data_IF_074818892303
#
_entry.id   IF_074818892303
#
_cell.length_a   1.000
_cell.length_b   1.000
_cell.length_c   1.000
_cell.angle_alpha   90.00
_cell.angle_beta   90.00
_cell.angle_gamma   90.00
#
_symmetry.space_group_name_H-M   'P 1'
#
loop_
_entity.id
_entity.type
_entity.pdbx_description
1 polymer ?
#
# COMPACT_ATOMS: atom_id res chain seq x y z
N UNK A 1 19.47 3.77 -9.73
CA UNK A 1 18.64 3.17 -8.74
C UNK A 1 17.81 2.45 -9.38
N UNK A 2 17.17 1.40 -8.37
CA UNK A 2 16.39 0.09 -8.65
C UNK A 2 15.78 0.05 -7.27
N UNK A 3 14.58 -0.59 -7.39
CA UNK A 3 13.26 -1.45 -5.97
C UNK A 3 14.06 -2.84 -6.56
N UNK A 4 13.91 -3.76 -5.60
CA UNK A 4 13.75 -5.33 -5.66
C UNK A 4 13.08 -5.80 -4.52
N UNK A 5 11.92 -6.73 -4.74
CA UNK A 5 11.36 -6.86 -6.20
C UNK A 5 11.06 -5.42 -6.45
N UNK A 6 10.29 -5.21 -8.02
CA UNK A 6 9.84 -4.05 -8.48
C UNK A 6 8.92 -3.18 -7.62
N UNK A 7 8.47 -2.04 -8.05
CA UNK A 7 7.26 -1.37 -7.67
C UNK A 7 6.13 -1.97 -8.05
N UNK A 8 6.27 -2.83 -9.11
CA UNK A 8 5.32 -3.72 -9.94
C UNK A 8 5.20 -5.03 -9.08
N UNK A 9 5.53 -5.47 -7.92
CA UNK A 9 5.38 -6.56 -6.77
C UNK A 9 6.09 -7.75 -8.03
N UNK A 10 6.79 -7.67 -8.61
CA UNK A 10 7.66 -8.68 -9.05
C UNK A 10 9.14 -8.69 -8.99
N UNK A 11 9.58 -10.08 -8.95
CA UNK A 11 10.96 -10.11 -8.66
C UNK A 11 11.48 -10.09 -10.29
N UNK A 12 12.47 -9.52 -11.03
CA UNK A 12 13.44 -9.31 -11.62
C UNK A 12 14.19 -10.18 -11.96
N UNK A 13 14.10 -11.32 -12.89
CA UNK A 13 15.00 -12.28 -12.86
C UNK A 13 16.87 -11.67 -13.61
N UNK A 14 16.46 -10.73 -13.58
CA UNK A 14 17.65 -10.27 -14.23
C UNK A 14 18.96 -8.68 -13.39
N UNK A 15 18.66 -9.15 -12.36
CA UNK A 15 18.85 -8.27 -11.49
C UNK A 15 20.26 -8.10 -11.25
N UNK A 16 20.90 -9.41 -11.27
CA UNK A 16 22.72 -9.47 -11.06
C UNK A 16 23.11 -9.06 -12.38
N UNK A 17 22.48 -9.07 -13.29
CA UNK A 17 22.52 -8.55 -14.79
C UNK A 17 22.87 -6.82 -14.67
N UNK A 18 21.73 -6.68 -14.38
CA UNK A 18 21.69 -5.09 -14.33
C UNK A 18 22.47 -4.85 -13.55
N UNK A 19 23.17 -5.11 -12.21
CA UNK A 19 23.89 -4.70 -10.98
C UNK A 19 25.40 -4.22 -11.85
N UNK A 20 25.96 -5.88 -12.93
CA UNK A 20 27.26 -5.92 -13.42
C UNK A 20 27.29 -5.08 -14.17
N UNK A 21 26.40 -5.04 -15.18
CA UNK A 21 26.33 -3.46 -16.33
C UNK A 21 26.43 -2.41 -15.91
N UNK A 22 26.07 -1.96 -14.33
CA UNK A 22 26.49 -1.03 -13.91
C UNK A 22 28.01 -0.14 -13.75
N UNK A 23 27.97 -1.91 -13.03
CA UNK A 23 29.58 -1.89 -12.44
C UNK A 23 30.26 -1.66 -13.66
N UNK A 24 30.15 -2.96 -14.77
CA UNK A 24 31.55 -2.31 -16.31
C UNK A 24 31.63 -1.20 -16.34
N UNK A 25 30.58 -0.54 -16.23
CA UNK A 25 30.43 0.87 -16.41
C UNK A 25 30.97 2.33 -15.75
N UNK A 26 31.62 1.52 -14.38
CA UNK A 26 32.49 2.35 -13.43
C UNK A 26 31.04 2.79 -12.26
N UNK A 27 29.51 2.78 -12.47
CA UNK A 27 28.98 3.24 -11.55
C UNK A 27 28.60 2.63 -10.54
N UNK A 28 27.67 2.98 -9.53
CA UNK A 28 27.44 2.64 -8.30
C UNK A 28 25.91 2.21 -8.30
N UNK A 29 25.59 1.29 -7.73
CA UNK A 29 24.02 0.90 -7.21
C UNK A 29 23.46 1.19 -6.38
N UNK A 30 22.81 1.77 -6.30
CA UNK A 30 21.44 1.92 -5.21
C UNK A 30 20.07 1.24 -5.37
N UNK A 31 20.42 0.62 -4.49
CA UNK A 31 19.08 -0.67 -4.47
C UNK A 31 17.62 0.18 -3.09
N UNK A 32 16.73 0.42 -3.57
CA UNK A 32 15.57 0.60 -2.42
C UNK A 32 14.83 -0.19 -1.95
N UNK A 33 15.39 -0.58 -0.73
CA UNK A 33 14.86 -1.44 -0.01
C UNK A 33 13.33 -1.39 0.85
N UNK A 34 12.59 0.03 0.20
CA UNK A 34 10.97 -0.08 1.22
C UNK A 34 10.32 -1.89 0.70
N UNK A 35 11.08 -2.56 -0.07
CA UNK A 35 10.60 -3.69 -0.84
C UNK A 35 10.89 -4.86 0.23
N UNK A 36 11.71 -4.59 1.15
CA UNK A 36 12.55 -5.83 1.48
C UNK A 36 12.30 -6.39 2.39
N UNK A 37 10.62 -6.58 2.62
CA UNK A 37 9.68 -7.39 2.98
C UNK A 37 9.32 -8.79 2.60
N UNK A 38 9.73 -8.59 1.39
CA UNK A 38 9.64 -9.73 0.51
C UNK A 38 10.93 -10.77 0.14
N UNK A 39 11.93 -10.02 0.88
CA UNK A 39 13.42 -10.60 1.04
C UNK A 39 14.04 -11.50 1.82
N UNK A 40 13.75 -10.49 3.08
CA UNK A 40 14.48 -11.54 4.27
C UNK A 40 14.47 -12.81 4.95
N UNK A 41 15.20 -13.12 5.39
CA UNK A 41 15.63 -14.67 5.26
C UNK A 41 15.67 -15.57 4.09
N UNK A 42 15.30 -14.78 2.95
CA UNK A 42 15.65 -15.68 1.30
C UNK A 42 16.55 -15.23 0.51
N UNK A 43 17.13 -13.93 0.17
CA UNK A 43 18.30 -13.42 -0.20
C UNK A 43 18.46 -11.98 0.58
N UNK A 44 19.70 -11.31 0.41
CA UNK A 44 20.46 -10.08 0.54
C UNK A 44 20.77 -9.40 -0.81
N UNK A 45 20.36 -7.45 -0.93
CA UNK A 45 20.76 -6.85 -1.72
C UNK A 45 21.65 -6.44 -1.67
N UNK A 46 22.96 -7.18 -1.16
CA UNK A 46 24.49 -6.89 -0.93
C UNK A 46 25.30 -8.36 -2.38
N UNK A 47 24.67 -9.57 -2.36
CA UNK A 47 24.85 -10.60 -3.11
C UNK A 47 24.44 -10.48 -4.35
N UNK A 48 23.50 -9.54 -4.85
CA UNK A 48 23.61 -9.46 -6.48
C UNK A 48 23.39 -8.13 -6.59
N UNK A 49 24.46 -7.44 -5.88
CA UNK A 49 24.95 -6.37 -6.45
C UNK A 49 24.99 -5.03 -6.06
N UNK A 50 24.18 -4.63 -4.82
CA UNK A 50 23.65 -3.54 -4.63
C UNK A 50 24.93 -3.01 -3.78
N UNK A 51 25.29 -2.22 -3.97
CA UNK A 51 26.76 -1.15 -3.25
C UNK A 51 26.05 -0.60 -1.68
N UNK A 52 25.01 0.19 -1.82
CA UNK A 52 24.08 0.87 -0.81
C UNK A 52 22.86 0.65 -0.92
N UNK A 53 22.36 0.67 0.01
CA UNK A 53 20.51 0.17 0.34
C UNK A 53 19.66 1.12 1.61
N UNK A 54 18.48 1.69 1.38
CA UNK A 54 17.90 1.88 2.82
C UNK A 54 16.94 1.63 3.12
N UNK A 55 16.85 1.19 3.96
CA UNK A 55 15.84 0.46 4.67
C UNK A 55 14.65 0.94 5.79
N UNK A 56 13.56 0.63 5.48
CA UNK A 56 12.09 1.67 6.14
C UNK A 56 12.22 0.57 6.79
N UNK A 57 12.47 1.11 8.11
CA UNK A 57 12.01 0.31 9.44
C UNK A 57 10.70 0.55 9.77
N UNK A 58 10.05 1.31 9.18
CA UNK A 58 8.64 1.65 9.60
C UNK A 58 7.65 0.99 8.71
N UNK A 59 7.89 0.18 8.06
CA UNK A 59 7.39 -0.89 6.74
C UNK A 59 7.58 -2.33 7.54
N UNK A 60 9.23 -2.89 6.97
CA UNK A 60 9.65 -4.07 7.02
C UNK A 60 9.77 -4.34 8.80
N UNK A 61 10.35 -3.64 9.32
CA UNK A 61 10.38 -3.79 11.06
C UNK A 61 10.06 -2.97 11.27
N UNK A 62 8.79 -3.31 11.64
CA UNK A 62 7.42 -2.36 12.83
C UNK A 62 7.47 -1.53 13.24
N UNK A 63 8.16 -0.22 12.68
CA UNK A 63 7.92 1.08 13.65
C UNK A 63 6.83 1.52 13.20
N UNK A 64 5.55 1.67 14.19
CA UNK A 64 4.43 2.03 13.41
C UNK A 64 4.60 3.34 13.00
N UNK A 65 3.09 3.29 11.47
CA UNK A 65 3.12 4.49 10.14
C UNK A 65 2.82 5.57 11.36
N UNK A 66 2.18 5.64 12.41
CA UNK A 66 1.83 6.73 13.04
C UNK A 66 0.60 7.69 11.78
N UNK A 67 0.49 8.05 10.89
CA UNK A 67 -0.29 8.47 10.40
C UNK A 67 0.49 9.29 9.60
N UNK A 68 1.29 8.90 8.98
CA UNK A 68 2.30 9.77 8.44
C UNK A 68 3.49 10.14 8.89
N UNK A 69 4.34 9.33 9.82
CA UNK A 69 5.57 9.43 10.73
C UNK A 69 5.12 8.97 12.24
N UNK A 70 6.56 8.42 12.68
CA UNK A 70 7.97 9.14 12.31
C UNK A 70 8.20 7.43 11.61
N UNK A 71 9.49 7.75 11.07
CA UNK A 71 10.49 6.23 10.22
C UNK A 71 11.57 6.96 10.39
N UNK A 72 12.00 5.92 10.34
CA UNK A 72 13.87 5.41 10.39
C UNK A 72 14.01 5.05 9.00
N UNK A 73 15.19 5.12 8.37
CA UNK A 73 15.92 5.07 7.19
C UNK A 73 17.51 4.97 6.76
N UNK A 74 17.64 3.65 7.66
CA UNK A 74 19.39 3.58 7.64
C UNK A 74 19.91 2.80 6.68
N UNK A 75 21.36 3.04 6.28
CA UNK A 75 21.65 2.88 4.90
C UNK A 75 22.73 1.36 5.29
N UNK A 76 22.76 0.35 4.63
CA UNK A 76 23.63 -0.78 4.76
C UNK A 76 24.75 -0.30 3.72
N UNK A 77 25.74 -0.05 3.39
CA UNK A 77 26.98 0.28 2.39
C UNK A 77 28.38 -0.67 3.12
N UNK A 78 28.50 -1.40 1.20
CA UNK A 78 29.61 -2.13 0.87
C UNK A 78 30.04 -1.28 1.66
N UNK A 79 31.76 -1.83 1.89
CA UNK A 79 32.79 -1.69 2.13
C UNK A 79 33.72 -0.37 1.96
N UNK A 80 33.87 -0.30 0.20
CA UNK A 80 34.46 0.15 -0.23
C UNK A 80 33.65 2.13 -0.16
N UNK A 81 32.42 2.06 0.63
CA UNK A 81 31.40 3.24 0.59
C UNK A 81 31.79 3.90 2.30
N UNK A 82 32.58 2.86 2.74
CA UNK A 82 31.94 2.91 4.31
C UNK A 82 32.50 4.61 4.85
N UNK A 83 33.68 4.87 4.08
CA UNK A 83 34.57 6.41 4.60
C UNK A 83 33.46 7.07 4.43
N UNK A 84 32.32 7.28 3.44
CA UNK A 84 31.83 8.40 3.08
C UNK A 84 30.40 8.49 3.90
N UNK A 85 30.05 7.47 4.76
CA UNK A 85 29.05 7.69 5.75
C UNK A 85 28.70 9.01 6.18
N UNK A 86 27.56 9.21 6.70
CA UNK A 86 27.23 10.57 7.24
C UNK A 86 27.69 10.29 8.71
N UNK A 87 28.37 11.77 9.30
CA UNK A 87 28.63 11.67 10.88
C UNK A 87 28.12 12.10 11.71
N UNK A 88 28.86 13.00 12.44
CA UNK A 88 28.14 13.26 13.74
C UNK A 88 27.68 14.80 13.19
N UNK A 89 26.97 15.15 13.67
CA UNK A 89 26.12 16.65 13.15
C UNK A 89 26.87 18.14 14.17
N UNK A 90 27.54 17.65 15.23
CA UNK A 90 28.32 18.36 15.85
C UNK A 90 29.83 18.40 15.17
N UNK A 91 29.80 17.52 14.14
CA UNK A 91 31.54 18.18 13.43
C UNK A 91 31.33 18.82 11.96
N UNK A 92 32.07 19.91 12.11
CA UNK A 92 31.80 20.13 10.59
C UNK A 92 32.53 19.16 9.75
N UNK A 93 31.72 19.65 8.69
CA UNK A 93 32.18 18.65 7.51
C UNK A 93 32.04 17.17 7.60
N UNK A 94 31.07 16.71 8.47
CA UNK A 94 30.75 15.38 8.92
C UNK A 94 29.96 14.49 7.60
N UNK A 95 29.78 15.17 7.05
CA UNK A 95 28.67 14.75 6.10
C UNK A 95 26.94 14.40 6.61
N UNK A 96 26.91 15.09 7.81
CA UNK A 96 25.58 15.23 8.33
C UNK A 96 24.73 15.12 7.78
N UNK A 97 23.43 14.38 7.64
CA UNK A 97 22.32 14.49 6.86
C UNK A 97 21.06 14.48 7.87
N UNK A 98 21.58 14.75 9.34
CA UNK A 98 20.15 14.24 10.35
C UNK A 98 20.40 15.67 11.56
N UNK A 99 19.94 16.50 11.98
CA UNK A 99 20.15 17.16 13.40
C UNK A 99 20.50 16.07 14.46
N UNK A 100 20.66 14.94 14.45
CA UNK A 100 21.28 13.88 15.33
C UNK A 100 22.01 12.98 15.04
N UNK A 101 22.98 12.39 15.83
CA UNK A 101 23.45 12.01 15.08
C UNK A 101 22.67 10.23 14.79
N UNK A 102 22.03 9.57 15.32
CA UNK A 102 21.12 8.52 15.11
C UNK A 102 19.68 8.76 14.81
N UNK A 103 19.75 9.98 14.20
CA UNK A 103 18.45 10.16 14.06
C UNK A 103 17.12 10.31 15.23
N UNK A 104 15.83 9.86 15.02
CA UNK A 104 14.90 8.93 16.45
C UNK A 104 15.14 7.72 17.10
N UNK A 105 16.91 7.82 17.58
CA UNK A 105 17.32 7.24 18.42
C UNK A 105 15.96 6.23 18.99
N UNK A 106 15.08 6.66 19.24
CA UNK A 106 14.31 6.03 20.30
C UNK A 106 13.02 5.19 20.44
N UNK A 107 13.10 4.81 18.97
CA UNK A 107 12.15 4.53 18.04
C UNK A 107 13.00 3.17 17.63
N UNK A 108 14.12 2.70 17.62
CA UNK A 108 14.92 1.59 16.86
C UNK A 108 15.25 0.76 17.72
N UNK A 109 14.44 0.60 19.32
CA UNK A 109 13.79 -0.42 20.22
C UNK A 109 13.54 -1.14 19.01
N UNK A 110 12.32 -0.95 18.75
CA UNK A 110 11.17 -1.41 18.11
C UNK A 110 11.82 -2.50 17.02
N UNK A 111 12.26 -1.57 16.04
CA UNK A 111 12.87 -2.79 15.12
C UNK A 111 13.58 -3.86 15.89
N UNK A 112 14.82 -3.50 16.71
CA UNK A 112 15.75 -4.71 17.31
C UNK A 112 14.97 -5.61 17.95
N UNK A 113 13.38 -5.14 18.86
CA UNK A 113 12.81 -6.44 19.48
C UNK A 113 12.39 -7.21 18.61
N UNK A 114 11.32 -6.63 17.31
CA UNK A 114 11.11 -7.63 16.07
C UNK A 114 12.21 -8.61 15.56
N UNK A 115 13.45 -7.95 15.39
CA UNK A 115 14.00 -9.25 14.74
C UNK A 115 14.64 -10.23 15.73
N UNK A 116 15.12 -9.39 17.15
CA UNK A 116 15.45 -10.22 18.38
C UNK A 116 14.15 -11.86 18.40
N UNK A 117 12.94 -10.80 18.27
CA UNK A 117 11.94 -12.06 19.18
C UNK A 117 11.88 -13.15 18.36
N UNK A 118 11.45 -12.38 16.49
CA UNK A 118 11.41 -13.77 15.39
C UNK A 118 12.71 -13.92 15.54
N UNK A 119 13.73 -14.00 15.36
CA UNK A 119 15.17 -14.56 15.11
C UNK A 119 15.09 -14.81 13.56
N UNK A 120 16.13 -15.85 13.26
CA UNK A 120 16.57 -15.92 11.77
C UNK A 120 14.81 -16.51 11.24
N UNK A 121 14.22 -17.43 12.08
CA UNK A 121 13.63 -18.35 11.28
C UNK A 121 11.32 -18.15 11.40
N UNK A 122 11.55 -16.97 12.38
CA UNK A 122 10.81 -16.11 12.65
C UNK A 122 10.46 -15.24 11.33
N UNK A 123 11.86 -14.67 11.07
CA UNK A 123 12.06 -13.20 9.80
C UNK A 123 11.76 -13.94 8.35
N UNK A 124 12.22 -15.31 8.26
CA UNK A 124 12.10 -15.54 7.03
C UNK A 124 10.90 -15.81 6.52
N UNK A 125 9.99 -16.67 7.98
CA UNK A 125 8.79 -17.32 7.98
C UNK A 125 7.86 -16.12 7.63
N UNK A 126 7.94 -14.68 8.07
CA UNK A 126 7.28 -13.70 8.04
C UNK A 126 7.48 -13.14 6.07
N UNK A 127 8.59 -12.96 5.24
CA UNK A 127 8.91 -13.16 3.85
C UNK A 127 8.26 -14.05 3.46
N UNK A 128 8.42 -15.35 4.26
CA UNK A 128 7.39 -16.61 2.99
C UNK A 128 6.09 -16.37 3.10
N UNK A 129 5.40 -16.17 3.90
CA UNK A 129 3.83 -15.56 4.51
C UNK A 129 3.37 -14.60 4.06
N UNK A 130 4.14 -13.43 3.73
CA UNK A 130 3.87 -12.09 3.07
C UNK A 130 3.51 -12.27 1.32
N UNK A 131 4.35 -12.66 1.05
CA UNK A 131 4.55 -13.52 -0.28
C UNK A 131 3.35 -14.66 -0.78
N UNK A 132 3.13 -15.57 0.42
CA UNK A 132 2.16 -16.22 -0.31
C UNK A 132 0.43 -15.99 0.11
N UNK A 133 0.38 -14.58 0.72
CA UNK A 133 -0.58 -14.09 1.07
C UNK A 133 -0.74 -13.09 -0.05
N UNK A 134 0.11 -12.47 -0.64
CA UNK A 134 -0.03 -11.64 -1.59
C UNK A 134 -0.73 -12.71 -3.06
N UNK A 135 0.49 -13.86 -3.51
CA UNK A 135 -0.04 -14.67 -4.39
C UNK A 135 -1.75 -15.05 -4.34
N UNK A 136 -2.34 -15.49 -2.72
CA UNK A 136 -3.36 -15.81 -2.61
C UNK A 136 -4.66 -14.73 -2.97
N UNK A 137 -4.49 -13.56 -3.08
CA UNK A 137 -5.44 -12.55 -3.46
C UNK A 137 -5.03 -12.35 -4.73
N UNK A 138 -4.11 -12.37 -5.41
CA UNK A 138 -3.66 -12.50 -6.58
C UNK A 138 -4.57 -13.77 -7.45
N UNK A 139 -4.31 -14.72 -7.13
CA UNK A 139 -5.16 -15.68 -7.72
C UNK A 139 -6.68 -15.89 -7.39
N UNK A 140 -7.06 -15.83 -6.42
CA UNK A 140 -8.85 -15.22 -6.20
C UNK A 140 -9.20 -14.24 -7.26
N UNK A 141 -8.34 -13.14 -6.73
CA UNK A 141 -8.94 -11.86 -7.91
C UNK A 141 -8.91 -11.97 -9.35
N UNK A 142 -8.05 -12.87 -9.89
CA UNK A 142 -7.62 -12.85 -10.92
C UNK A 142 -8.67 -13.01 -12.41
N UNK A 143 -9.47 -13.54 -11.93
CA UNK A 143 -10.80 -13.77 -13.11
C UNK A 143 -11.57 -12.51 -13.34
N UNK A 144 -11.72 -11.57 -11.98
CA UNK A 144 -12.70 -10.49 -11.75
C UNK A 144 -11.45 -9.16 -12.00
N UNK A 145 -10.11 -9.01 -11.73
CA UNK A 145 -9.41 -7.47 -12.33
C UNK A 145 -8.25 -8.45 -12.65
N UNK A 146 -7.93 -8.21 -13.91
CA UNK A 146 -6.52 -8.47 -14.00
C UNK A 146 -5.23 -8.42 -13.13
N UNK A 147 -4.66 -9.71 -13.08
CA UNK A 147 -3.27 -8.82 -12.31
C UNK A 147 -2.04 -8.23 -13.23
N UNK A 148 -1.85 -7.38 -13.32
CA UNK A 148 -0.96 -6.25 -14.30
C UNK A 148 0.22 -6.88 -14.87
N UNK A 149 1.04 -7.16 -13.40
CA UNK A 149 2.14 -7.66 -13.64
C UNK A 149 2.12 -9.21 -12.91
N UNK A 150 3.39 -10.63 -13.02
CA UNK A 150 3.60 -11.23 -12.92
C UNK A 150 5.01 -12.00 -13.15
N UNK A 151 5.70 -12.44 -12.42
CA UNK A 151 7.21 -13.03 -12.63
C UNK A 151 6.95 -14.07 -13.72
N UNK A 152 8.43 -14.43 -13.91
CA UNK A 152 8.42 -15.34 -15.28
C UNK A 152 7.80 -17.20 -14.80
N UNK A 153 7.42 -17.26 -13.73
CA UNK A 153 6.70 -18.14 -13.11
C UNK A 153 5.23 -18.03 -12.53
N UNK A 154 4.71 -16.99 -13.18
CA UNK A 154 3.35 -16.32 -13.04
C UNK A 154 3.07 -16.23 -11.77
N UNK A 155 3.62 -15.70 -10.86
CA UNK A 155 3.10 -15.36 -9.47
C UNK A 155 3.84 -13.85 -9.32
N UNK A 156 3.32 -12.95 -8.08
CA UNK A 156 3.96 -12.00 -7.32
C UNK A 156 4.70 -12.34 -6.58
N UNK A 157 5.73 -10.96 -5.92
CA UNK A 157 6.23 -10.94 -4.91
C UNK A 157 4.69 -10.77 -3.91
N UNK A 158 5.82 -9.83 -2.81
CA UNK A 158 4.81 -9.61 -1.53
C UNK A 158 3.34 -8.39 -1.72
N UNK A 159 3.45 -8.32 -2.82
CA UNK A 159 2.07 -7.18 -3.14
C UNK A 159 1.49 -7.78 -4.96
N UNK A 160 0.35 -7.04 -5.38
CA UNK A 160 0.20 -7.15 -6.39
C UNK A 160 -0.72 -6.08 -6.97
N UNK A 161 -0.73 -5.77 -8.72
CA UNK A 161 -1.59 -4.40 -8.58
C UNK A 161 -2.46 -5.53 -9.89
N UNK A 162 -4.01 -5.02 -9.28
CA UNK A 162 -5.12 -4.98 -10.43
C UNK A 162 -5.47 -3.61 -11.71
N UNK A 163 -5.73 -4.34 -12.38
CA UNK A 163 -6.39 -3.00 -13.44
C UNK A 163 -7.69 -2.90 -13.29
N UNK A 164 -7.84 -1.53 -13.07
CA UNK A 164 -9.21 -1.29 -13.30
C UNK A 164 -9.85 -0.63 -14.63
N UNK A 165 -8.65 -0.65 -15.40
CA UNK A 165 -8.85 0.47 -16.53
C UNK A 165 -10.33 0.03 -17.32
N UNK A 166 -9.90 -1.30 -17.90
CA UNK A 166 -10.48 -2.22 -18.54
C UNK A 166 -12.52 -2.03 -17.94
N UNK A 167 -12.54 -2.24 -16.56
CA UNK A 167 -13.52 -1.89 -15.75
C UNK A 167 -14.29 -0.29 -15.89
N UNK A 168 -13.33 0.63 -16.32
CA UNK A 168 -13.58 1.82 -16.10
C UNK A 168 -14.33 2.28 -17.28
N UNK A 169 -13.32 1.74 -18.86
CA UNK A 169 -13.30 1.89 -20.18
C UNK A 169 -15.28 1.70 -20.13
N UNK A 170 -15.52 0.63 -19.48
CA UNK A 170 -17.02 0.09 -19.90
C UNK A 170 -18.05 0.65 -18.77
N UNK A 171 -17.77 0.95 -17.64
CA UNK A 171 -18.48 0.98 -16.74
C UNK A 171 -18.56 2.62 -16.17
N UNK A 172 -17.46 3.07 -16.63
CA UNK A 172 -16.66 4.70 -15.98
C UNK A 172 -17.16 4.56 -14.99
N UNK A 173 -16.72 3.45 -13.86
CA UNK A 173 -16.49 3.22 -12.46
C UNK A 173 -14.96 3.50 -12.24
N UNK A 174 -14.35 4.25 -11.90
CA UNK A 174 -12.87 4.28 -11.68
C UNK A 174 -12.31 4.18 -9.79
N UNK A 175 -11.10 4.02 -10.07
CA UNK A 175 -10.03 3.20 -9.26
C UNK A 175 -10.79 4.13 -7.93
N UNK A 176 -11.10 5.36 -7.57
CA UNK A 176 -11.50 6.14 -6.76
C UNK A 176 -12.87 5.25 -6.26
N UNK A 177 -13.85 5.40 -7.13
CA UNK A 177 -15.14 4.87 -6.66
C UNK A 177 -15.10 3.14 -5.96
N UNK A 178 -14.07 2.82 -6.14
CA UNK A 178 -13.50 1.50 -5.20
C UNK A 178 -13.16 1.62 -4.17
N UNK A 179 -11.92 2.11 -4.16
CA UNK A 179 -11.62 3.04 -2.87
C UNK A 179 -12.29 3.41 -1.81
N UNK A 180 -13.54 4.15 -2.93
CA UNK A 180 -14.49 5.06 -1.30
C UNK A 180 -15.56 4.02 -1.38
N UNK A 181 -16.05 2.85 -2.01
CA UNK A 181 -17.02 1.68 -1.97
C UNK A 181 -16.03 0.72 -0.82
N UNK A 182 -15.18 0.81 -1.01
CA UNK A 182 -14.28 -0.27 0.50
C UNK A 182 -14.38 0.56 1.83
N UNK A 183 -14.52 1.85 1.73
CA UNK A 183 -14.77 2.23 3.45
C UNK A 183 -15.91 1.53 4.16
N UNK A 184 -17.10 1.23 2.80
CA UNK A 184 -18.43 0.97 3.06
C UNK A 184 -18.41 -0.78 3.72
N UNK A 185 -17.24 -1.26 3.25
CA UNK A 185 -17.30 -2.72 3.52
C UNK A 185 -16.16 -2.99 4.84
N UNK A 186 -16.01 -1.68 5.55
CA UNK A 186 -15.21 -1.71 6.50
C UNK A 186 -13.36 -1.87 6.07
N UNK A 187 -12.68 -1.33 5.06
CA UNK A 187 -11.56 -0.86 4.36
C UNK A 187 -11.07 -0.04 4.37
N UNK A 188 -9.73 0.29 4.68
CA UNK A 188 -9.20 1.26 4.34
C UNK A 188 -8.94 0.74 2.49
N UNK A 189 -8.74 1.87 1.81
CA UNK A 189 -8.20 1.43 0.38
C UNK A 189 -6.84 1.07 0.15
N UNK A 190 -6.58 -0.27 -0.86
CA UNK A 190 -5.03 -0.31 -1.09
C UNK A 190 -4.07 0.65 -1.98
N UNK A 191 -3.52 0.96 -2.45
CA UNK A 191 -2.25 2.49 -3.04
C UNK A 191 -3.45 2.17 -4.07
N UNK A 192 -3.73 3.49 -4.58
CA UNK A 192 -4.29 3.95 -5.34
C UNK A 192 -3.25 4.74 -6.82
N UNK A 193 -3.36 4.52 -7.88
CA UNK A 193 -3.23 4.90 -8.99
C UNK A 193 -1.62 5.42 -9.20
N UNK A 194 -0.67 4.36 -8.13
CA UNK A 194 0.76 4.40 -8.10
C UNK A 194 1.18 3.12 -8.08
N UNK A 195 2.16 2.09 -8.59
CA UNK A 195 3.13 3.27 -9.92
C UNK A 195 2.02 3.46 -11.22
N UNK A 196 1.37 2.79 -11.28
CA UNK A 196 0.50 3.04 -12.66
C UNK A 196 -1.00 3.90 -12.50
N UNK A 197 -1.41 4.80 -13.16
CA UNK A 197 -2.43 5.22 -12.71
C UNK A 197 -3.54 4.53 -13.14
N UNK A 198 -4.44 4.42 -12.62
CA UNK A 198 -6.08 4.21 -12.73
C UNK A 198 -6.23 2.69 -12.01
N UNK A 199 -5.30 1.66 -11.22
CA UNK A 199 -5.00 0.49 -10.94
C UNK A 199 -4.82 0.79 -9.71
N UNK A 200 -4.89 -0.33 -8.62
CA UNK A 200 -4.78 -0.45 -7.15
C UNK A 200 -3.89 -1.25 -7.09
N UNK A 201 -2.59 -1.45 -5.90
CA UNK A 201 -2.06 -2.24 -5.63
C UNK A 201 -2.10 -2.46 -4.84
N UNK A 202 -1.72 -3.52 -4.29
CA UNK A 202 -2.33 -4.75 -2.76
C UNK A 202 -1.20 -5.30 -2.11
N UNK A 203 -1.09 -4.84 -0.78
CA UNK A 203 -0.10 -5.65 0.11
C UNK A 203 -0.65 -6.18 1.30
N UNK A 204 -1.04 -7.22 1.61
CA UNK A 204 -1.88 -7.81 2.75
C UNK A 204 -0.71 -8.25 4.16
N UNK A 205 0.41 -8.28 3.92
CA UNK A 205 1.39 -8.57 4.66
C UNK A 205 1.46 -10.30 5.33
N UNK A 206 2.41 -9.85 6.00
CA UNK A 206 1.95 -11.47 6.65
C UNK A 206 1.53 -11.46 7.81
N UNK A 207 0.95 -10.21 8.75
CA UNK A 207 0.35 -10.31 9.57
C UNK A 207 -1.43 -10.42 9.95
N UNK A 208 -1.78 -10.47 8.86
CA UNK A 208 -3.22 -10.86 8.45
C UNK A 208 -3.47 -11.92 8.47
N UNK A 209 -4.63 -12.04 9.37
CA UNK A 209 -4.82 -13.79 9.38
C UNK A 209 -5.61 -13.75 7.71
N UNK A 210 -6.01 -15.07 7.61
CA UNK A 210 -6.52 -15.78 6.14
C UNK A 210 -8.06 -15.43 6.34
N UNK A 211 -8.66 -15.11 7.37
CA UNK A 211 -10.11 -14.91 7.69
C UNK A 211 -9.87 -13.50 7.40
N UNK A 212 -8.88 -12.26 7.63
CA UNK A 212 -9.49 -10.89 7.08
C UNK A 212 -8.97 -10.74 5.55
N UNK A 213 -8.07 -11.65 5.14
CA UNK A 213 -7.98 -11.50 3.40
C UNK A 213 -8.97 -12.15 2.81
N UNK A 214 -9.85 -13.37 2.84
CA UNK A 214 -11.09 -13.94 2.57
C UNK A 214 -11.84 -12.73 2.74
N UNK A 215 -12.09 -11.98 3.98
CA UNK A 215 -12.93 -10.70 3.73
C UNK A 215 -13.17 -9.65 3.01
N UNK A 216 -11.54 -9.32 2.86
CA UNK A 216 -11.15 -8.49 1.70
C UNK A 216 -11.39 -8.72 0.17
N UNK A 217 -10.88 -9.95 0.01
CA UNK A 217 -11.21 -10.73 -0.96
C UNK A 217 -13.16 -10.85 -1.65
N UNK A 218 -13.99 -10.89 -0.61
CA UNK A 218 -15.30 -11.31 -0.65
C UNK A 218 -15.66 -9.71 -1.13
N UNK A 219 -15.03 -8.68 -0.37
CA UNK A 219 -15.48 -7.21 -0.79
C UNK A 219 -15.31 -6.91 -2.43
N UNK A 220 -14.44 -7.03 -2.51
CA UNK A 220 -13.57 -7.29 -3.91
C UNK A 220 -14.75 -7.61 -4.95
N UNK A 221 -15.41 -8.97 -4.69
CA UNK A 221 -16.02 -9.65 -5.34
C UNK A 221 -17.25 -9.33 -5.65
N UNK A 222 -17.69 -8.67 -4.52
CA UNK A 222 -18.85 -8.39 -4.33
C UNK A 222 -18.60 -6.30 -4.61
N UNK A 223 -17.76 -5.78 -5.00
CA UNK A 223 -17.43 -4.75 -5.73
C UNK A 223 -17.37 -5.01 -7.16
N UNK A 224 -17.04 -6.06 -8.02
CA UNK A 224 -16.88 -6.55 -8.55
C UNK A 224 -18.27 -6.56 -9.62
N UNK A 225 -19.20 -7.27 -8.85
CA UNK A 225 -20.46 -7.44 -9.30
C UNK A 225 -20.94 -6.21 -9.04
N UNK A 226 -21.59 -5.39 -8.49
CA UNK A 226 -21.56 -4.06 -7.93
C UNK A 226 -21.51 -3.72 -9.65
N UNK A 227 -20.25 -3.40 -10.38
CA UNK A 227 -19.81 -2.53 -11.10
C UNK A 227 -20.84 -3.59 -12.56
N UNK A 228 -20.64 -5.15 -12.72
CA UNK A 228 -21.25 -5.39 -13.65
C UNK A 228 -22.89 -4.92 -13.52
N UNK A 229 -23.74 -4.87 -12.67
CA UNK A 229 -24.85 -3.83 -12.70
C UNK A 229 -24.85 -2.97 -13.29
N UNK A 230 -23.48 -1.95 -13.31
CA UNK A 230 -23.60 -0.90 -14.06
C UNK A 230 -23.57 -0.71 -14.81
N UNK A 231 -22.44 -1.83 -15.68
CA UNK A 231 -22.17 -2.21 -17.18
C UNK A 231 -24.00 -2.92 -17.51
N UNK A 232 -23.81 -3.62 -17.35
CA UNK A 232 -25.38 -3.95 -17.72
C UNK A 232 -26.83 -3.47 -17.59
N UNK A 233 -26.10 -2.45 -17.49
CA UNK A 233 -27.92 -1.21 -17.17
C UNK A 233 -28.86 -1.26 -16.16
N UNK A 234 -28.41 -2.43 -14.96
CA UNK A 234 -29.27 -2.52 -14.03
C UNK A 234 -29.48 -1.52 -13.15
N UNK A 235 -28.14 -0.86 -12.48
CA UNK A 235 -28.12 0.67 -12.30
C UNK A 235 -27.59 1.50 -12.78
N UNK A 236 -28.08 2.72 -12.27
CA UNK A 236 -27.77 4.07 -12.76
C UNK A 236 -26.39 4.36 -12.69
N UNK A 237 -25.90 4.90 -13.95
CA UNK A 237 -24.32 5.02 -14.17
C UNK A 237 -23.84 5.57 -13.29
N UNK A 238 -24.44 7.18 -12.97
CA UNK A 238 -24.23 8.24 -12.41
C UNK A 238 -24.78 7.83 -10.62
N UNK A 239 -25.71 7.40 -10.68
CA UNK A 239 -26.57 7.04 -8.92
C UNK A 239 -26.49 5.62 -8.83
N UNK A 240 -25.57 5.89 -8.41
CA UNK A 240 -25.12 3.84 -7.83
C UNK A 240 -24.25 4.28 -6.36
N UNK A 241 -24.28 2.58 -5.75
CA UNK A 241 -23.63 2.88 -4.76
C UNK A 241 -21.94 3.15 -4.86
N UNK A 242 -21.49 2.93 -5.56
CA UNK A 242 -19.88 3.16 -5.95
C UNK A 242 -19.90 4.75 -6.12
N UNK A 243 -20.65 5.24 -7.19
CA UNK A 243 -20.29 6.85 -7.22
C UNK A 243 -20.99 7.50 -6.06
N UNK A 244 -22.15 7.08 -5.08
CA UNK A 244 -21.91 7.85 -3.86
C UNK A 244 -21.40 7.30 -2.40
N UNK A 245 -20.43 6.33 -2.98
CA UNK A 245 -19.47 6.25 -1.65
C UNK A 245 -18.47 7.13 -0.98
N UNK A 246 -18.36 7.32 0.09
CA UNK A 246 -18.78 6.77 0.89
C UNK A 246 -20.20 6.92 1.80
N UNK A 247 -20.66 6.23 2.46
CA UNK A 247 -22.05 6.41 3.40
C UNK A 247 -22.06 6.63 5.28
N UNK A 248 -22.14 7.40 4.96
CA UNK A 248 -21.96 8.30 6.69
C UNK A 248 -23.48 7.90 7.06
N UNK A 249 -22.98 8.14 8.45
CA UNK A 249 -23.93 7.76 9.50
C UNK A 249 -25.16 9.10 9.60
N UNK A 250 -25.14 10.18 9.14
CA UNK A 250 -25.79 11.23 9.05
C UNK A 250 -27.01 11.13 7.58
N UNK A 251 -26.10 10.49 6.81
CA UNK A 251 -27.02 10.47 5.24
C UNK A 251 -28.18 9.15 6.20
N UNK A 252 -27.36 8.06 6.19
CA UNK A 252 -28.68 6.67 6.59
C UNK A 252 -29.69 7.35 7.71
N UNK A 253 -29.53 8.56 8.92
CA UNK A 253 -30.48 8.42 9.47
C UNK A 253 -31.53 10.26 8.98
N UNK A 254 -31.00 10.31 7.90
CA UNK A 254 -31.97 11.08 6.88
C UNK A 254 -33.03 10.64 6.05
N UNK A 255 -33.74 11.92 4.88
CA UNK A 255 -34.39 10.88 3.51
C UNK A 255 -33.31 9.89 3.17
N UNK A 256 -34.17 8.93 2.39
CA UNK A 256 -33.32 8.00 1.38
C UNK A 256 -33.78 8.12 -0.05
N UNK A 257 -33.22 8.89 -0.80
CA UNK A 257 -33.39 9.28 -2.19
C UNK A 257 -32.49 8.39 -3.15
N UNK A 258 -32.10 7.82 -2.84
CA UNK A 258 -31.15 6.81 -3.85
C UNK A 258 -32.05 5.37 -4.75
N UNK A 259 -31.44 5.00 -5.47
CA UNK A 259 -32.60 4.09 -6.43
C UNK A 259 -31.99 2.84 -5.78
N UNK A 260 -31.34 2.32 -4.55
CA UNK A 260 -30.63 1.21 -4.07
C UNK A 260 -31.42 1.32 -2.36
N UNK A 261 -31.32 0.40 -1.72
CA UNK A 261 -31.43 0.47 -0.26
C UNK A 261 -30.48 0.75 0.89
N UNK A 262 -30.89 1.22 1.89
CA UNK A 262 -30.06 1.58 2.96
C UNK A 262 -29.07 -0.01 3.12
N UNK A 263 -29.67 -0.87 3.25
CA UNK A 263 -29.07 -2.49 3.50
C UNK A 263 -27.61 -2.15 2.68
N UNK A 264 -28.35 -2.32 1.22
CA UNK A 264 -26.66 -2.13 0.35
C UNK A 264 -26.12 -1.18 0.43
N UNK A 265 -26.20 0.30 0.98
CA UNK A 265 -25.70 1.15 0.98
C UNK A 265 -24.11 0.43 2.63
N UNK A 266 -24.97 0.17 3.83
CA UNK A 266 -24.45 0.15 4.68
C UNK A 266 -24.06 -1.42 5.32
N UNK A 267 -24.55 -2.03 4.88
CA UNK A 267 -24.17 -3.55 5.12
C UNK A 267 -24.15 -4.30 3.68
N UNK A 268 -23.51 -4.38 2.34
CA UNK A 268 -22.92 -4.83 1.67
C UNK A 268 -22.60 -6.98 1.99
N UNK A 269 -22.27 -7.00 3.39
CA UNK A 269 -21.86 -8.00 3.60
C UNK A 269 -22.39 -8.07 5.23
N UNK A 270 -22.57 -9.64 5.44
CA UNK A 270 -23.31 -9.91 6.71
C UNK A 270 -22.79 -9.34 8.23
N UNK A 271 -21.38 -9.43 7.73
CA UNK A 271 -20.39 -9.48 8.84
C UNK A 271 -20.23 -8.00 9.56
N UNK A 272 -21.17 -7.06 8.59
CA UNK A 272 -20.85 -5.56 9.48
C UNK A 272 -22.03 -5.41 9.88
N UNK A 273 -22.68 -5.94 10.33
CA UNK A 273 -23.73 -5.80 11.35
C UNK A 273 -23.10 -5.85 12.54
N UNK A 274 -22.24 -6.47 13.13
CA UNK A 274 -21.74 -6.92 14.26
C UNK A 274 -21.04 -5.85 14.46
N UNK A 275 -20.11 -5.03 13.37
CA UNK A 275 -18.77 -4.35 13.53
C UNK A 275 -19.04 -3.12 12.35
N UNK A 276 -19.51 -2.21 12.46
CA UNK A 276 -19.56 -0.94 11.28
C UNK A 276 -18.74 0.40 11.99
N UNK A 277 -17.61 0.51 10.86
CA UNK A 277 -16.99 1.47 11.14
C UNK A 277 -18.21 2.34 9.61
N UNK A 278 -18.19 3.71 10.66
CA UNK A 278 -18.82 4.66 9.67
C UNK A 278 -17.94 5.50 9.68
N UNK A 279 -17.96 5.79 7.93
CA UNK A 279 -17.07 7.02 7.60
C UNK A 279 -17.63 8.46 7.68
N UNK A 280 -16.76 9.52 8.21
CA UNK A 280 -16.76 10.41 9.21
C UNK A 280 -18.00 11.59 8.55
N UNK A 281 -17.02 11.63 6.80
CA UNK A 281 -17.77 12.57 5.82
C UNK A 281 -18.05 11.44 4.69
N UNK A 282 -18.54 12.36 3.36
CA UNK A 282 -18.79 12.01 2.88
C UNK A 282 -17.84 11.84 1.91
N UNK A 283 -17.92 11.69 0.23
CA UNK A 283 -16.55 12.11 -0.69
C UNK A 283 -15.74 13.28 -0.77
N UNK A 284 -14.78 13.29 -0.59
CA UNK A 284 -14.15 14.84 -0.74
C UNK A 284 -14.03 15.44 -1.99
N UNK A 285 -14.23 16.66 -2.08
CA UNK A 285 -14.10 17.56 -2.82
C UNK A 285 -12.48 17.80 -3.32
N UNK A 286 -11.74 16.75 -3.83
CA UNK A 286 -10.39 17.56 -4.21
C UNK A 286 -9.87 18.77 -5.14
N UNK A 287 -10.48 19.07 -5.78
CA UNK A 287 -10.20 20.22 -6.92
C UNK A 287 -10.89 21.33 -6.01
N UNK A 288 -11.80 21.55 -5.10
CA UNK A 288 -12.50 22.65 -4.29
C UNK A 288 -11.50 23.18 -3.38
N UNK A 289 -10.81 21.94 -2.69
CA UNK A 289 -9.77 22.24 -1.61
C UNK A 289 -8.40 23.24 -1.60
N UNK A 290 -8.13 22.41 -3.33
CA UNK A 290 -6.73 23.51 -4.11
C UNK A 290 -7.11 24.95 -4.06
N UNK A 291 -8.41 25.20 -4.69
CA UNK A 291 -8.53 26.18 -5.40
C UNK A 291 -9.50 27.44 -4.28
N UNK A 292 -9.73 26.97 -3.06
CA UNK A 292 -10.16 27.29 -1.53
C UNK A 292 -9.25 27.09 -1.02
N UNK A 293 -7.64 27.53 -0.99
CA UNK A 293 -6.72 27.10 0.03
C UNK A 293 -7.01 27.25 1.64
N UNK A 294 -7.30 26.78 2.60
CA UNK A 294 -7.75 27.05 4.21
C UNK A 294 -6.94 26.08 4.75
N UNK A 295 -5.43 26.73 5.67
CA UNK A 295 -4.82 25.56 6.14
C UNK A 295 -4.23 25.46 7.72
N UNK A 296 -5.36 26.58 8.03
CA UNK A 296 -5.24 26.98 9.55
C UNK A 296 -6.99 26.53 9.97
N UNK A 297 -7.09 26.36 11.41
CA UNK A 297 -8.30 26.63 12.00
C UNK A 297 -9.27 27.35 11.26
N UNK A 298 -10.70 27.45 10.91
CA UNK A 298 -11.61 28.10 10.69
C UNK A 298 -12.24 28.81 12.32
N UNK A 299 -12.30 30.45 12.52
CA UNK A 299 -12.89 31.24 13.41
C UNK A 299 -13.88 30.26 13.84
N UNK A 300 -13.99 30.01 15.69
CA UNK A 300 -14.85 29.43 16.05
C UNK A 300 -16.08 29.91 15.57
N UNK A 301 -16.52 31.09 15.48
CA UNK A 301 -17.74 31.85 15.56
C UNK A 301 -18.24 31.17 13.65
N UNK A 302 -17.34 30.69 13.07
CA UNK A 302 -17.59 30.09 11.75
C UNK A 302 -18.22 28.51 11.57
N UNK A 303 -18.07 28.00 12.64
CA UNK A 303 -18.59 26.57 12.42
C UNK A 303 -19.87 26.59 12.70
N UNK A 304 -21.02 27.74 12.78
CA UNK A 304 -22.74 27.47 13.62
C UNK A 304 -23.46 28.02 11.81
#
# INVERSE_FOLDING_TARGET
>A
MVTYPSTHGVFEVQIQQICEIIHTQGGQVYLDGANLNAMVGITRMGEFGADVSHINLHKTFAIPHGGGGPGMGPIGVKAHLAEFLPGDPLIKNSNAVSAAMYGSASILPISWSYIKLLGKHGMQRSTEIAIVSANYIADELKDYFPILYRGDQNMVAHECIIDIRPLKAQSGINEEDIAKRLMDYGFHSPTMSFPVAGTLMIEPTESESKREIDRFITAMLNIHNEIQKVINGEWDKDNNPLKNAPHTAVEMAGEWNYPYTRTQALYPVESLVANKYFPPVKRIDNVYGDRNLFCSCIATEEFE
#
